data_IF_632547309836
#
_entry.id   IF_632547309836
#
_cell.length_a   1.000
_cell.length_b   1.000
_cell.length_c   1.000
_cell.angle_alpha   90.00
_cell.angle_beta   90.00
_cell.angle_gamma   90.00
#
_symmetry.space_group_name_H-M   'P 1'
#
loop_
_entity.id
_entity.type
_entity.pdbx_description
1 polymer ?
#
# COMPACT_ATOMS: atom_id res chain seq x y z
N UNK A 1 -22.08 5.28 -4.24
CA UNK A 1 -21.93 3.86 -3.83
C UNK A 1 -21.69 3.67 -2.72
N UNK A 2 -22.74 2.80 -1.58
CA UNK A 2 -22.99 2.44 -0.31
C UNK A 2 -21.43 1.70 0.05
N UNK A 3 -21.24 1.67 1.29
CA UNK A 3 -19.99 0.61 2.09
C UNK A 3 -19.92 -1.09 1.28
N UNK A 4 -21.52 -0.99 1.47
CA UNK A 4 -21.73 -2.32 1.44
C UNK A 4 -21.93 -3.03 -0.04
N UNK A 5 -22.04 -1.64 -0.97
CA UNK A 5 -22.09 -1.89 -2.19
C UNK A 5 -20.55 -2.15 -3.13
N UNK A 6 -19.50 -1.63 -1.94
CA UNK A 6 -17.97 -1.15 -2.48
C UNK A 6 -17.98 -3.04 -2.47
N UNK A 7 -18.07 -3.24 -1.16
CA UNK A 7 -17.70 -4.74 -0.73
C UNK A 7 -18.08 -5.81 -1.67
N UNK A 8 -19.62 -5.63 -1.83
CA UNK A 8 -20.10 -6.42 -3.00
C UNK A 8 -19.07 -6.51 -4.27
N UNK A 9 -19.29 -5.49 -4.55
CA UNK A 9 -18.38 -5.24 -6.21
C UNK A 9 -17.43 -5.74 -6.04
N UNK A 10 -16.47 -5.67 -4.68
CA UNK A 10 -15.11 -6.55 -5.03
C UNK A 10 -15.04 -7.84 -4.80
N UNK A 11 -16.31 -8.35 -4.04
CA UNK A 11 -16.21 -9.99 -4.12
C UNK A 11 -16.53 -10.14 -5.51
N UNK A 12 -17.14 -9.34 -6.11
CA UNK A 12 -18.21 -10.19 -7.42
C UNK A 12 -17.14 -9.73 -8.77
N UNK A 13 -15.87 -8.83 -8.44
CA UNK A 13 -15.25 -8.27 -9.32
C UNK A 13 -13.75 -9.56 -8.70
N UNK A 14 -13.98 -10.35 -7.57
CA UNK A 14 -12.81 -11.22 -7.51
C UNK A 14 -12.86 -12.74 -7.53
N UNK A 15 -14.65 -13.14 -8.17
CA UNK A 15 -15.57 -14.63 -8.32
C UNK A 15 -14.10 -14.33 -9.68
N UNK A 16 -13.97 -15.65 -9.61
CA UNK A 16 -13.23 -16.38 -10.72
C UNK A 16 -11.59 -15.73 -10.87
N UNK A 17 -11.35 -15.06 -10.18
CA UNK A 17 -10.01 -14.65 -10.20
C UNK A 17 -9.68 -14.36 -9.32
N UNK A 18 -9.64 -14.64 -8.00
CA UNK A 18 -8.93 -15.01 -6.41
C UNK A 18 -7.33 -15.62 -6.12
N UNK A 19 -7.54 -16.20 -6.96
CA UNK A 19 -5.97 -17.14 -7.37
C UNK A 19 -4.97 -16.23 -7.95
N UNK A 20 -5.47 -15.58 -8.48
CA UNK A 20 -4.56 -14.29 -9.51
C UNK A 20 -4.19 -13.01 -8.31
N UNK A 21 -5.43 -12.34 -7.65
CA UNK A 21 -5.40 -11.19 -6.30
C UNK A 21 -4.33 -11.74 -4.90
N UNK A 22 -5.04 -12.95 -4.74
CA UNK A 22 -3.85 -13.62 -4.12
C UNK A 22 -2.42 -13.78 -4.11
N UNK A 23 -2.20 -14.15 -5.66
CA UNK A 23 -0.86 -14.79 -5.81
C UNK A 23 -0.10 -13.17 -6.08
N UNK A 24 -0.63 -11.78 -6.25
CA UNK A 24 -0.33 -10.73 -6.49
C UNK A 24 -0.14 -10.25 -5.24
N UNK A 25 -1.16 -10.51 -4.10
CA UNK A 25 -1.00 -9.88 -2.56
C UNK A 25 0.05 -10.85 -1.77
N UNK A 26 -0.23 -11.86 -1.89
CA UNK A 26 1.25 -13.03 -1.22
C UNK A 26 2.45 -12.76 -1.92
N UNK A 27 2.79 -12.63 -3.35
CA UNK A 27 4.31 -12.14 -3.58
C UNK A 27 4.39 -10.90 -3.43
N UNK A 28 3.42 -9.73 -3.52
CA UNK A 28 4.10 -8.61 -2.81
C UNK A 28 4.66 -8.50 -1.05
N UNK A 29 3.99 -9.66 -0.35
CA UNK A 29 4.10 -9.37 0.84
C UNK A 29 5.87 -10.08 1.13
N UNK A 30 5.58 -11.02 0.21
CA UNK A 30 6.81 -11.80 0.30
C UNK A 30 8.35 -11.12 0.02
N UNK A 31 8.17 -10.70 -1.24
CA UNK A 31 8.96 -9.75 -1.56
C UNK A 31 9.79 -8.70 -0.65
N UNK A 32 8.39 -8.03 0.00
CA UNK A 32 8.85 -7.44 1.10
C UNK A 32 9.13 -7.90 2.69
N UNK A 33 8.70 -9.32 2.90
CA UNK A 33 9.44 -9.85 4.20
C UNK A 33 11.11 -10.34 3.33
N UNK A 34 11.15 -10.44 2.30
CA UNK A 34 13.02 -10.59 2.15
C UNK A 34 13.76 -9.24 2.24
N UNK A 35 12.82 -8.32 1.35
CA UNK A 35 13.63 -6.83 1.85
C UNK A 35 13.74 -6.62 3.15
N UNK A 36 12.97 -6.69 3.90
CA UNK A 36 13.37 -6.26 5.45
C UNK A 36 14.16 -7.17 5.93
N UNK A 37 13.85 -9.04 5.79
CA UNK A 37 14.28 -9.60 6.64
C UNK A 37 16.52 -9.55 5.96
N UNK A 38 16.62 -9.63 4.69
CA UNK A 38 18.06 -8.51 4.14
C UNK A 38 18.56 -7.60 4.62
N UNK A 39 17.91 -6.46 5.01
CA UNK A 39 17.99 -4.91 5.21
C UNK A 39 18.34 -5.68 7.23
N UNK A 40 17.51 -6.24 8.17
CA UNK A 40 17.76 -6.63 9.13
C UNK A 40 19.51 -7.54 9.30
N UNK A 41 19.16 -8.15 8.29
CA UNK A 41 20.63 -9.32 8.41
C UNK A 41 22.06 -8.64 7.98
N UNK A 42 21.80 -7.70 7.43
CA UNK A 42 22.99 -6.23 6.77
C UNK A 42 23.11 -5.86 8.41
N UNK A 43 22.39 -5.38 9.06
CA UNK A 43 22.60 -4.05 10.13
C UNK A 43 22.97 -4.87 11.63
N UNK A 44 21.99 -6.22 11.36
CA UNK A 44 22.08 -6.76 12.69
C UNK A 44 22.96 -8.19 13.04
N UNK A 45 23.27 -8.58 11.63
CA UNK A 45 23.33 -10.04 11.57
C UNK A 45 22.45 -10.84 11.98
N UNK A 46 21.22 -10.72 12.34
CA UNK A 46 20.03 -11.58 12.53
C UNK A 46 19.20 -11.63 11.34
N UNK A 47 19.11 -12.54 10.74
CA UNK A 47 18.07 -12.78 10.00
C UNK A 47 17.04 -13.54 10.43
N UNK A 48 15.28 -13.26 9.61
CA UNK A 48 14.26 -14.93 10.70
C UNK A 48 15.09 -15.83 10.71
N UNK A 49 15.71 -16.82 10.33
CA UNK A 49 15.72 -17.70 11.00
C UNK A 49 17.14 -17.55 12.41
N UNK A 50 17.67 -16.56 12.18
CA UNK A 50 18.62 -16.15 13.88
C UNK A 50 17.17 -15.35 15.03
N UNK A 51 16.16 -15.38 14.60
CA UNK A 51 15.49 -14.68 15.30
C UNK A 51 13.88 -15.58 15.63
N UNK A 52 13.61 -16.71 14.61
CA UNK A 52 12.80 -17.67 14.88
C UNK A 52 13.61 -19.06 15.47
N UNK A 53 14.66 -19.60 14.80
CA UNK A 53 15.28 -20.94 15.08
C UNK A 53 16.48 -20.88 16.71
N UNK A 54 16.91 -19.46 16.63
CA UNK A 54 18.14 -19.58 17.76
C UNK A 54 17.35 -18.46 19.00
N UNK A 55 16.25 -19.49 19.65
CA UNK A 55 16.29 -19.05 21.06
C UNK A 55 17.07 -18.67 21.92
N UNK A 56 18.72 -18.14 21.21
CA UNK A 56 19.46 -17.79 22.06
C UNK A 56 19.17 -15.89 22.20
N UNK A 57 19.00 -15.30 23.25
CA UNK A 57 19.09 -13.72 24.10
C UNK A 57 20.67 -13.80 23.96
N UNK A 58 21.11 -13.97 23.29
CA UNK A 58 22.61 -13.13 23.18
C UNK A 58 22.44 -11.72 22.69
N UNK A 59 21.49 -10.97 23.81
CA UNK A 59 21.99 -9.67 23.85
C UNK A 59 23.27 -8.80 23.68
N UNK A 60 23.63 -9.42 22.00
CA UNK A 60 24.67 -8.60 21.63
C UNK A 60 24.15 -7.13 21.88
N UNK A 61 24.81 -6.38 22.46
CA UNK A 61 24.71 -4.56 22.97
C UNK A 61 25.31 -4.11 21.08
N UNK A 62 24.55 -4.02 20.51
CA UNK A 62 24.71 -3.29 19.11
C UNK A 62 24.60 -2.05 19.26
N UNK A 63 25.83 -1.65 19.54
CA UNK A 63 26.19 -0.19 19.26
C UNK A 63 25.42 0.64 18.43
N UNK A 64 24.03 1.94 18.58
CA UNK A 64 23.62 2.10 17.85
C UNK A 64 24.34 2.82 16.32
N UNK A 65 23.57 2.27 15.58
CA UNK A 65 24.52 2.31 13.75
C UNK A 65 23.87 3.37 13.36
N UNK A 66 23.53 4.86 12.87
CA UNK A 66 23.12 5.98 12.23
C UNK A 66 22.54 5.32 10.91
N UNK A 67 23.49 5.02 10.57
CA UNK A 67 23.15 4.32 9.21
C UNK A 67 22.23 3.42 8.89
N UNK A 68 21.98 2.46 10.16
CA UNK A 68 20.25 1.63 10.05
C UNK A 68 18.95 2.56 9.60
N UNK A 69 19.31 3.65 10.47
CA UNK A 69 17.83 4.32 10.40
C UNK A 69 17.92 4.71 8.96
N UNK A 70 18.88 5.70 7.90
CA UNK A 70 19.08 5.43 7.03
C UNK A 70 18.32 4.68 5.78
N UNK A 71 18.88 3.23 6.03
CA UNK A 71 18.89 2.16 5.69
C UNK A 71 16.89 1.51 5.79
N UNK A 72 16.20 2.05 6.63
CA UNK A 72 15.06 1.55 6.63
C UNK A 72 14.46 2.61 6.00
N UNK A 73 14.75 4.33 6.17
CA UNK A 73 13.81 4.95 4.86
C UNK A 73 13.64 4.64 3.43
N UNK A 74 15.16 3.67 3.49
CA UNK A 74 15.19 3.73 1.73
C UNK A 74 14.27 2.27 1.46
N UNK A 75 14.32 0.99 2.54
CA UNK A 75 13.95 -0.06 2.54
C UNK A 75 12.12 0.46 2.74
N UNK A 76 11.91 1.54 3.29
CA UNK A 76 10.34 2.14 3.50
C UNK A 76 9.61 2.66 1.85
N UNK A 77 10.75 3.51 1.23
CA UNK A 77 10.25 3.59 -0.25
C UNK A 77 10.19 2.57 -0.94
N UNK A 78 11.45 1.77 -1.13
CA UNK A 78 11.26 0.80 -1.64
C UNK A 78 9.91 -0.25 -1.54
N UNK A 79 9.41 -0.55 -0.22
CA UNK A 79 8.06 -1.24 0.14
C UNK A 79 7.14 -0.30 -0.44
N UNK A 80 7.38 1.12 0.24
CA UNK A 80 6.01 1.98 -0.41
C UNK A 80 5.89 1.81 -2.32
N UNK A 81 6.67 1.90 -2.91
CA UNK A 81 6.72 2.03 -4.47
C UNK A 81 5.77 0.46 -4.53
N UNK A 82 6.29 -0.65 -4.13
CA UNK A 82 5.40 -2.12 -4.36
C UNK A 82 4.57 -1.96 -4.28
N UNK A 83 3.65 -1.40 -3.09
CA UNK A 83 2.37 -1.11 -2.61
C UNK A 83 1.79 -0.37 -3.57
N UNK A 84 2.37 0.72 -4.04
CA UNK A 84 1.60 1.77 -5.04
C UNK A 84 1.16 0.60 -6.19
N UNK A 85 2.30 -0.46 -6.73
CA UNK A 85 2.31 -0.87 -7.73
C UNK A 85 1.13 -1.96 -7.79
N UNK A 86 0.96 -2.72 -6.78
CA UNK A 86 0.09 -3.69 -6.51
C UNK A 86 -1.67 -2.37 -6.37
N UNK A 87 -1.76 -1.38 -5.84
CA UNK A 87 -2.84 -0.53 -6.09
C UNK A 87 -2.99 -0.05 -7.59
N UNK A 88 -2.01 0.15 -8.26
CA UNK A 88 -1.70 0.55 -9.71
C UNK A 88 -2.46 -1.09 -10.23
N UNK A 89 -1.98 -2.21 -10.25
CA UNK A 89 -2.40 -3.44 -11.06
C UNK A 89 -4.18 -3.40 -10.37
N UNK A 90 -4.27 -3.65 -9.23
CA UNK A 90 -5.67 -3.74 -9.03
C UNK A 90 -6.51 -2.79 -9.09
N UNK A 91 -5.90 -1.25 -9.56
CA UNK A 91 -6.90 -0.22 -10.27
C UNK A 91 -6.99 -1.08 -11.59
N UNK A 92 -6.01 -1.21 -12.12
CA UNK A 92 -6.59 -1.46 -13.53
C UNK A 92 -6.99 -2.97 -13.74
N UNK A 93 -7.41 -3.65 -12.90
CA UNK A 93 -8.60 -5.00 -12.99
C UNK A 93 -9.94 -4.62 -12.79
N UNK A 94 -9.85 -3.47 -12.28
CA UNK A 94 -11.17 -2.82 -11.67
C UNK A 94 -11.93 -2.00 -12.88
N UNK A 95 -10.87 -1.60 -13.68
CA UNK A 95 -11.68 -0.70 -14.73
C UNK A 95 -11.51 -1.54 -15.81
N UNK A 96 -10.54 -2.59 -16.31
CA UNK A 96 -10.51 -3.12 -18.13
C UNK A 96 -11.08 -4.41 -17.12
N UNK A 97 -10.97 -5.07 -16.33
CA UNK A 97 -10.87 -6.41 -16.21
C UNK A 97 -9.27 -7.71 -16.47
N UNK A 98 -9.07 -6.47 -17.07
CA UNK A 98 -7.10 -7.12 -17.57
C UNK A 98 -6.32 -7.36 -16.05
N UNK A 99 -6.04 -8.53 -16.17
CA UNK A 99 -4.86 -9.18 -15.09
C UNK A 99 -4.05 -9.40 -15.83
N UNK A 100 -2.79 -8.28 -15.38
CA UNK A 100 -1.37 -7.99 -15.26
C UNK A 100 -0.99 -9.63 -14.79
N UNK A 101 0.49 -10.16 -15.22
CA UNK A 101 0.92 -11.26 -14.41
C UNK A 101 1.31 -10.85 -12.93
N UNK A 102 1.24 -11.11 -11.97
CA UNK A 102 1.16 -11.15 -10.61
C UNK A 102 2.58 -10.63 -10.45
N UNK A 103 3.73 -11.22 -10.80
CA UNK A 103 4.95 -11.29 -10.28
C UNK A 103 5.34 -9.60 -11.18
N UNK A 104 4.99 -9.04 -11.87
CA UNK A 104 5.17 -7.93 -13.21
C UNK A 104 4.33 -6.70 -12.03
N UNK A 105 3.24 -7.03 -11.92
CA UNK A 105 1.80 -6.03 -11.39
C UNK A 105 2.61 -5.55 -10.03
N UNK A 106 3.23 -6.01 -9.19
CA UNK A 106 4.03 -5.29 -7.95
C UNK A 106 4.69 -4.43 -8.39
N UNK A 107 5.37 -4.41 -9.86
CA UNK A 107 6.57 -3.30 -10.18
C UNK A 107 5.82 -1.57 -11.53
N UNK A 108 4.41 -2.31 -11.30
CA UNK A 108 3.58 -1.48 -12.08
C UNK A 108 3.53 0.32 -12.39
N UNK A 109 3.53 0.21 -10.83
CA UNK A 109 3.85 2.17 -10.51
C UNK A 109 4.93 2.29 -10.95
N UNK A 110 6.18 1.55 -11.22
CA UNK A 110 7.21 2.20 -11.67
C UNK A 110 8.36 1.51 -12.44
N UNK A 111 7.63 0.52 -13.73
CA UNK A 111 7.83 0.28 -14.96
C UNK A 111 7.21 1.62 -16.10
N UNK A 112 7.97 1.36 -17.21
CA UNK A 112 7.40 2.53 -18.62
C UNK A 112 7.32 3.55 -17.75
N UNK A 113 8.62 4.02 -17.49
CA UNK A 113 9.02 5.72 -18.01
C UNK A 113 8.56 5.71 -16.02
N UNK A 114 7.42 5.57 -15.32
CA UNK A 114 6.98 5.76 -14.35
C UNK A 114 7.38 6.07 -12.71
N UNK A 115 8.78 5.71 -13.05
CA UNK A 115 9.51 5.75 -11.91
C UNK A 115 9.88 6.93 -11.35
N UNK A 116 9.86 7.94 -12.04
CA UNK A 116 10.93 9.34 -11.22
C UNK A 116 9.57 9.67 -10.43
N UNK A 117 8.56 9.96 -11.54
CA UNK A 117 7.14 10.22 -10.93
C UNK A 117 6.35 9.78 -9.54
N UNK A 118 6.21 8.22 -9.25
CA UNK A 118 5.71 7.52 -8.73
C UNK A 118 7.13 7.97 -7.26
N UNK A 119 8.09 7.16 -7.59
CA UNK A 119 9.13 7.56 -6.44
C UNK A 119 9.38 8.72 -5.83
N UNK A 120 8.55 9.99 -6.57
CA UNK A 120 8.86 11.54 -5.93
C UNK A 120 8.12 12.05 -5.57
N UNK A 121 6.70 11.74 -6.12
CA UNK A 121 5.55 11.90 -5.53
C UNK A 121 5.29 11.00 -4.38
N UNK A 122 5.44 9.61 -4.05
CA UNK A 122 5.96 8.96 -3.14
C UNK A 122 6.47 9.31 -1.91
N UNK A 123 7.61 9.74 -2.42
CA UNK A 123 8.31 10.56 -1.15
C UNK A 123 7.93 11.99 -0.75
N UNK A 124 7.07 12.55 -1.40
CA UNK A 124 6.57 14.21 -0.93
C UNK A 124 5.18 13.59 -0.39
N UNK A 125 4.82 12.44 -0.57
CA UNK A 125 3.58 11.82 0.47
C UNK A 125 3.51 11.20 1.72
N UNK A 126 4.88 10.54 1.63
CA UNK A 126 5.80 10.32 3.09
C UNK A 126 6.41 11.70 3.85
N UNK A 127 6.72 12.48 3.13
CA UNK A 127 7.28 13.58 4.09
C UNK A 127 6.40 14.48 4.27
N UNK A 128 5.20 14.40 3.92
CA UNK A 128 4.17 15.80 4.09
C UNK A 128 3.26 14.52 5.26
N UNK A 129 3.08 13.71 5.17
CA UNK A 129 2.70 12.91 6.30
C UNK A 129 3.53 12.74 7.47
N UNK A 130 5.06 12.93 7.41
CA UNK A 130 5.55 12.88 8.61
C UNK A 130 5.53 14.24 9.11
N UNK A 131 5.93 15.28 8.68
CA UNK A 131 5.80 17.27 8.86
C UNK A 131 4.48 16.41 9.70
N UNK A 132 3.54 16.34 9.03
CA UNK A 132 1.74 16.32 9.51
C UNK A 132 1.91 15.68 11.20
N UNK A 133 2.89 14.70 11.19
CA UNK A 133 2.84 13.88 12.46
C UNK A 133 3.69 14.14 13.97
N UNK A 134 4.81 15.07 13.04
CA UNK A 134 5.82 15.51 14.24
C UNK A 134 5.37 16.70 14.66
N UNK A 135 4.52 17.45 14.09
CA UNK A 135 3.73 18.81 14.28
C UNK A 135 2.44 18.42 15.09
N UNK A 136 1.39 17.06 15.19
CA UNK A 136 0.76 16.91 15.87
C UNK A 136 0.42 15.18 15.47
N UNK A 137 0.11 14.06 15.81
CA UNK A 137 -0.22 12.93 16.04
C UNK A 137 -1.47 12.76 15.21
N UNK A 138 -2.49 13.40 15.83
CA UNK A 138 -3.88 13.57 15.50
C UNK A 138 -3.76 14.04 13.60
N UNK A 139 -3.53 15.14 13.47
CA UNK A 139 -3.36 16.00 11.97
C UNK A 139 -2.27 14.65 10.97
N UNK A 140 -1.33 14.13 11.57
CA UNK A 140 -0.53 12.95 11.11
C UNK A 140 -1.85 12.24 10.44
N UNK A 141 -2.36 11.58 11.44
CA UNK A 141 -3.78 10.69 10.73
C UNK A 141 -4.61 11.04 10.09
N UNK A 142 -5.14 12.01 10.06
CA UNK A 142 -5.94 12.59 9.04
C UNK A 142 -5.29 12.73 7.81
N UNK A 143 -4.53 13.15 7.88
CA UNK A 143 -3.40 13.95 6.64
C UNK A 143 -3.12 12.43 5.73
N UNK A 144 -2.56 11.54 6.54
CA UNK A 144 -2.56 10.17 5.85
C UNK A 144 -3.89 9.66 4.98
N UNK A 145 -5.35 9.96 5.56
CA UNK A 145 -6.23 9.66 4.80
C UNK A 145 -6.80 10.61 4.31
N UNK A 146 -6.27 12.01 3.93
CA UNK A 146 -6.17 12.66 2.92
C UNK A 146 -5.37 12.63 1.71
N UNK A 147 -4.34 11.93 2.02
CA UNK A 147 -3.50 11.39 0.42
C UNK A 147 -3.57 10.10 -0.08
N UNK A 148 -4.39 9.18 0.73
CA UNK A 148 -4.65 7.60 0.60
C UNK A 148 -5.37 7.77 -0.74
N UNK A 149 -5.65 8.10 -1.73
CA UNK A 149 -6.06 8.69 -2.97
C UNK A 149 -4.82 8.39 -4.39
N UNK A 150 -3.87 9.19 -3.62
CA UNK A 150 -2.80 9.80 -4.13
C UNK A 150 -1.82 8.52 -5.52
N UNK A 151 -2.06 7.31 -4.88
CA UNK A 151 -1.49 6.26 -5.99
C UNK A 151 -2.63 6.18 -7.40
N UNK A 152 -4.01 6.12 -7.03
CA UNK A 152 -4.82 6.01 -7.79
C UNK A 152 -5.36 6.92 -8.67
N UNK A 153 -4.98 8.24 -8.33
CA UNK A 153 -4.91 9.71 -9.55
C UNK A 153 -3.46 9.55 -10.02
N UNK A 154 -2.56 9.22 -9.24
CA UNK A 154 -1.56 9.34 -10.45
C UNK A 154 -0.95 8.27 -11.71
N UNK A 155 -1.85 7.12 -11.07
CA UNK A 155 -2.43 6.04 -11.78
C UNK A 155 -3.44 6.67 -13.15
N UNK A 156 -4.30 7.04 -12.74
CA UNK A 156 -5.20 7.56 -13.60
C UNK A 156 -4.81 8.80 -14.70
N UNK A 157 -3.93 9.40 -14.28
CA UNK A 157 -3.27 10.37 -15.43
C UNK A 157 -2.45 9.67 -16.17
N UNK A 158 -1.65 8.74 -15.90
CA UNK A 158 -0.83 8.09 -16.71
C UNK A 158 -1.55 7.50 -17.72
N UNK A 159 -2.18 6.69 -17.26
CA UNK A 159 -3.30 6.08 -18.15
C UNK A 159 -3.97 7.20 -19.02
N UNK A 160 -4.14 8.40 -19.08
CA UNK A 160 -4.60 9.11 -19.70
C UNK A 160 -3.55 9.90 -20.70
N UNK A 161 -1.87 9.51 -20.24
CA UNK A 161 -0.87 9.57 -21.58
C UNK A 161 0.05 11.28 -20.63
N UNK A 162 -0.51 11.50 -19.31
CA UNK A 162 0.52 12.52 -19.04
C UNK A 162 1.95 11.92 -18.26
N UNK A 163 2.81 12.63 -18.38
CA UNK A 163 4.46 11.92 -18.91
C UNK A 163 4.98 12.89 -17.71
N UNK A 164 4.68 14.40 -17.95
CA UNK A 164 5.31 15.05 -16.45
C UNK A 164 4.07 15.48 -15.84
N UNK A 165 3.84 14.46 -14.78
CA UNK A 165 3.01 15.11 -13.38
C UNK A 165 3.66 15.72 -12.38
N UNK A 166 3.27 16.78 -11.46
CA UNK A 166 3.81 17.87 -10.80
C UNK A 166 3.45 16.70 -9.21
N UNK A 167 5.33 16.48 -8.63
CA UNK A 167 4.83 15.85 -7.85
C UNK A 167 4.12 15.69 -6.80
N UNK A 168 3.67 17.07 -6.44
CA UNK A 168 2.35 17.40 -5.14
C UNK A 168 1.13 17.39 -6.51
N UNK A 169 1.07 17.28 -7.47
CA UNK A 169 -0.07 17.46 -7.99
C UNK A 169 -1.18 16.67 -7.94
N UNK A 170 -0.80 15.29 -7.65
CA UNK A 170 -1.60 14.08 -7.54
C UNK A 170 -2.16 13.84 -5.75
N UNK A 171 -1.01 14.70 -5.13
CA UNK A 171 -1.49 14.58 -3.91
C UNK A 171 -2.11 15.99 -3.43
N UNK A 172 -2.34 16.89 -4.10
CA UNK A 172 -2.73 17.98 -3.97
C UNK A 172 -4.93 17.53 -4.33
N UNK A 173 -4.35 16.66 -6.02
CA UNK A 173 -5.91 16.05 -5.96
C UNK A 173 -6.25 15.38 -4.98
N UNK A 174 -5.64 14.12 -4.90
CA UNK A 174 -6.17 13.70 -3.19
C UNK A 174 -6.48 14.31 -2.37
N UNK A 175 -6.08 15.32 -1.97
CA UNK A 175 -6.46 16.29 -1.05
C UNK A 175 -8.05 16.46 -1.34
N UNK A 176 -8.29 17.21 -2.52
CA UNK A 176 -9.41 17.78 -2.94
C UNK A 176 -10.69 16.60 -2.99
N UNK A 177 -10.34 15.46 -3.95
CA UNK A 177 -11.38 14.87 -3.81
C UNK A 177 -12.11 13.64 -2.76
N UNK A 178 -10.70 13.95 -1.44
CA UNK A 178 -10.73 13.45 0.08
C UNK A 178 -11.78 14.11 0.90
N UNK A 179 -12.30 15.57 0.58
CA UNK A 179 -12.71 16.72 1.31
C UNK A 179 -13.92 16.18 1.60
N UNK A 180 -14.79 15.88 2.59
CA UNK A 180 -15.74 15.60 3.20
C UNK A 180 -15.68 14.02 3.13
N UNK A 181 -14.86 13.44 2.75
CA UNK A 181 -14.91 11.65 2.61
C UNK A 181 -13.62 11.35 3.27
N UNK A 182 -13.27 12.10 3.98
CA UNK A 182 -11.96 11.33 4.76
C UNK A 182 -12.52 10.31 6.18
N UNK A 183 -13.77 10.49 6.67
CA UNK A 183 -14.83 9.66 7.90
C UNK A 183 -14.62 8.66 6.88
N UNK A 184 -15.25 8.82 5.24
CA UNK A 184 -16.22 7.61 5.06
C UNK A 184 -15.30 6.53 4.54
N UNK A 185 -13.55 6.76 4.39
CA UNK A 185 -12.41 5.76 4.14
C UNK A 185 -12.01 5.29 5.65
N UNK A 186 -12.43 6.29 6.64
CA UNK A 186 -11.83 5.45 7.79
C UNK A 186 -12.89 4.61 8.22
N UNK A 187 -14.25 4.56 8.30
CA UNK A 187 -15.20 4.12 8.70
C UNK A 187 -15.24 2.82 7.71
N UNK A 188 -14.74 2.18 6.36
CA UNK A 188 -14.58 1.06 5.55
C UNK A 188 -13.70 0.87 6.07
N UNK A 189 -11.90 1.24 6.33
CA UNK A 189 -11.47 0.52 7.15
C UNK A 189 -11.52 -0.05 8.58
N UNK A 190 -12.09 0.87 9.37
CA UNK A 190 -13.19 0.04 10.74
C UNK A 190 -13.67 -1.14 10.56
N UNK A 191 -14.61 -1.28 9.10
CA UNK A 191 -15.38 -1.77 8.92
C UNK A 191 -14.76 -3.33 8.54
N UNK A 192 -13.75 -3.05 8.40
CA UNK A 192 -12.71 -4.05 8.18
C UNK A 192 -11.90 -4.80 8.98
N UNK A 193 -11.66 -4.22 10.88
CA UNK A 193 -11.32 -4.83 11.61
C UNK A 193 -11.55 -6.28 12.18
N UNK A 194 -12.77 -6.10 11.76
CA UNK A 194 -13.90 -7.70 12.34
C UNK A 194 -12.83 -9.09 11.45
N UNK A 195 -12.88 -8.45 10.20
CA UNK A 195 -11.70 -9.44 9.46
C UNK A 195 -10.82 -9.17 9.59
N UNK A 196 -9.99 -8.77 9.63
CA UNK A 196 -8.22 -8.42 10.63
C UNK A 196 -8.49 -9.35 11.61
N UNK A 197 -9.36 -9.25 12.85
CA UNK A 197 -9.48 -9.81 13.90
C UNK A 197 -9.57 -11.47 13.97
N UNK A 198 -10.59 -12.00 12.61
CA UNK A 198 -10.52 -13.60 12.20
C UNK A 198 -9.70 -14.05 11.29
N UNK A 199 -8.55 -13.00 10.63
CA UNK A 199 -7.69 -13.23 10.27
C UNK A 199 -6.50 -13.88 11.16
N UNK A 200 -6.23 -12.85 12.51
CA UNK A 200 -5.20 -12.95 13.85
C UNK A 200 -5.61 -14.13 14.19
N UNK A 201 -6.78 -14.80 14.44
CA UNK A 201 -7.28 -16.15 15.58
C UNK A 201 -7.00 -17.47 14.51
N UNK A 202 -7.00 -17.42 13.28
CA UNK A 202 -6.51 -17.82 11.84
C UNK A 202 -4.64 -18.05 11.72
N UNK A 203 -4.05 -17.92 13.16
CA UNK A 203 -3.17 -17.83 12.79
C UNK A 203 -2.35 -17.05 11.58
N UNK A 204 -3.12 -15.62 11.34
CA UNK A 204 -2.41 -15.27 9.81
C UNK A 204 -2.32 -15.46 8.53
N UNK A 205 -3.41 -16.74 8.48
CA UNK A 205 -3.79 -17.49 7.54
C UNK A 205 -5.47 -16.64 6.48
N UNK A 206 -6.55 -16.29 7.45
CA UNK A 206 -7.40 -15.38 7.22
C UNK A 206 -6.74 -14.24 5.97
N UNK A 207 -5.44 -13.33 6.06
CA UNK A 207 -5.13 -12.51 5.41
C UNK A 207 -5.00 -12.94 3.88
N UNK A 208 -4.91 -13.93 3.77
CA UNK A 208 -4.64 -14.27 2.46
C UNK A 208 -5.71 -14.08 1.50
N UNK A 209 -6.98 -14.02 1.88
CA UNK A 209 -8.44 -13.99 1.48
C UNK A 209 -8.62 -12.41 1.86
N UNK A 210 -8.43 -11.83 2.91
CA UNK A 210 -8.76 -10.38 3.77
C UNK A 210 -8.03 -9.25 2.81
N UNK A 211 -6.06 -9.05 2.06
CA UNK A 211 -5.55 -8.44 1.92
C UNK A 211 -6.33 -7.89 0.73
N UNK A 212 -6.31 -8.76 -0.59
CA UNK A 212 -7.09 -8.71 -2.08
C UNK A 212 -8.35 -8.12 -2.10
N UNK A 213 -9.04 -8.83 -1.29
CA UNK A 213 -10.66 -8.09 -0.86
C UNK A 213 -10.22 -6.81 -0.24
N UNK A 214 -9.75 -6.22 0.49
CA UNK A 214 -9.32 -4.81 1.29
C UNK A 214 -9.04 -4.18 -0.16
N UNK A 215 -7.99 -4.37 -0.68
CA UNK A 215 -7.40 -4.09 -1.65
C UNK A 215 -8.65 -3.15 -3.17
N UNK A 216 -9.06 -4.48 -3.34
CA UNK A 216 -10.42 -4.04 -4.38
C UNK A 216 -11.07 -3.16 -3.73
N UNK A 217 -11.52 -3.52 -2.96
CA UNK A 217 -12.46 -2.51 -2.05
C UNK A 217 -12.30 -0.91 -2.02
N UNK A 218 -10.60 -0.67 -1.72
CA UNK A 218 -10.17 0.70 -1.80
C UNK A 218 -10.21 0.60 -2.90
N UNK A 219 -10.12 0.37 -4.41
CA UNK A 219 -10.10 0.82 -5.15
C UNK A 219 -11.16 1.08 -6.06
N UNK A 220 -12.52 0.19 -5.34
CA UNK A 220 -13.82 0.59 -6.00
C UNK A 220 -14.31 2.04 -5.24
N UNK A 221 -13.78 2.09 -4.21
CA UNK A 221 -13.63 3.12 -3.27
C UNK A 221 -13.33 4.53 -3.67
N UNK A 222 -12.40 4.36 -4.05
CA UNK A 222 -11.81 5.80 -5.44
C UNK A 222 -12.48 5.80 -6.51
N UNK A 223 -12.94 4.49 -7.51
CA UNK A 223 -13.81 4.90 -8.65
C UNK A 223 -15.22 5.93 -7.97
N UNK A 224 -15.70 5.19 -7.15
CA UNK A 224 -16.76 5.81 -6.10
C UNK A 224 -16.77 7.39 -6.15
N UNK A 225 -15.54 8.10 -5.56
CA UNK A 225 -15.60 9.38 -5.30
C UNK A 225 -15.25 9.60 -6.58
N UNK A 226 -14.38 9.51 -7.58
CA UNK A 226 -14.30 9.91 -8.89
C UNK A 226 -15.45 10.13 -9.73
N UNK A 227 -16.56 9.17 -9.61
CA UNK A 227 -17.87 9.12 -10.03
C UNK A 227 -18.78 10.31 -9.66
N UNK A 228 -18.65 10.61 -8.38
CA UNK A 228 -19.03 11.57 -7.77
C UNK A 228 -19.32 12.62 -7.78
N UNK A 229 -17.59 13.39 -8.37
CA UNK A 229 -17.11 14.64 -8.41
C UNK A 229 -17.18 15.46 -9.49
#
# INVERSE_FOLDING_TARGET
MTRAQMKQAAKDQLRGNWGWAICLTIFAWLVNAVIMDLNRWIWTGKDFTYTVLRFNKDNLIQGYKPAYNLSEIIVGLITGLILWGVAYTILDFVETGKMEPWYSGIFSAYSNGRFKNSLFTLFMTNLFVSLWTILFIIPGFIKGYSYAMTPYILKDKFSAGQTDIGATEAITESRKLMDGHKMDLFVLDLSFIGWGLLGLITCGIGFIWITPYYRQTKANFYRSLVANN
#
